data_IF_810849237049
#
_entry.id   IF_810849237049
#
_cell.length_a   1.000
_cell.length_b   1.000
_cell.length_c   1.000
_cell.angle_alpha   90.00
_cell.angle_beta   90.00
_cell.angle_gamma   90.00
#
_symmetry.space_group_name_H-M   'P 1'
#
loop_
_entity.id
_entity.type
_entity.pdbx_description
1 polymer ?
#
# COMPACT_ATOMS: atom_id res chain seq x y z
N UNK A 1 -28.15 1.38 18.83
CA UNK A 1 -28.52 1.31 17.38
C UNK A 1 -27.79 -0.32 17.00
N UNK A 2 -28.16 -1.34 16.47
CA UNK A 2 -27.21 -2.14 16.62
C UNK A 2 -26.22 -1.95 14.86
N UNK A 3 -25.38 -2.43 15.18
CA UNK A 3 -24.22 -2.35 13.75
C UNK A 3 -25.43 -2.95 12.64
N UNK A 4 -26.09 -3.73 12.90
CA UNK A 4 -27.17 -4.18 11.38
C UNK A 4 -27.62 -3.13 11.09
N UNK A 5 -28.61 -2.49 11.93
CA UNK A 5 -29.50 -1.12 11.96
C UNK A 5 -28.80 0.29 11.29
N UNK A 6 -27.93 0.31 11.59
CA UNK A 6 -26.39 1.21 11.05
C UNK A 6 -26.29 0.86 9.43
N UNK A 7 -26.37 -0.48 9.27
CA UNK A 7 -25.67 -0.90 7.97
C UNK A 7 -27.03 -0.80 7.19
N UNK A 8 -28.33 -1.59 7.71
CA UNK A 8 -29.53 -1.01 6.78
C UNK A 8 -30.01 0.31 6.32
N UNK A 9 -29.74 1.28 6.97
CA UNK A 9 -29.99 2.75 7.18
C UNK A 9 -29.20 3.50 6.07
N UNK A 10 -27.96 2.85 6.19
CA UNK A 10 -26.78 3.20 5.33
C UNK A 10 -26.67 3.11 4.22
N UNK A 11 -26.97 1.11 3.52
CA UNK A 11 -27.61 0.77 2.39
C UNK A 11 -28.89 1.79 1.87
N UNK A 12 -29.79 2.30 2.52
CA UNK A 12 -30.75 2.26 2.16
C UNK A 12 -30.51 4.49 1.94
N UNK A 13 -29.33 4.77 2.20
CA UNK A 13 -28.80 5.96 1.85
C UNK A 13 -27.71 6.12 0.82
N UNK A 14 -27.42 4.57 0.21
CA UNK A 14 -26.53 4.43 -1.26
C UNK A 14 -27.35 5.46 -2.44
N UNK A 15 -26.49 6.32 -2.97
CA UNK A 15 -26.88 7.15 -4.28
C UNK A 15 -27.12 6.18 -5.48
N UNK A 16 -27.35 6.92 -5.94
CA UNK A 16 -27.39 6.48 -7.51
C UNK A 16 -26.47 5.70 -7.83
N UNK A 17 -26.76 4.86 -8.95
CA UNK A 17 -25.68 3.67 -9.77
C UNK A 17 -24.58 4.81 -10.76
N UNK A 18 -23.36 4.34 -10.55
CA UNK A 18 -22.31 4.79 -11.01
C UNK A 18 -21.95 4.19 -12.42
N UNK A 19 -22.72 4.80 -13.89
CA UNK A 19 -23.17 3.73 -14.60
C UNK A 19 -21.37 3.60 -15.32
N UNK A 20 -20.83 4.67 -14.96
CA UNK A 20 -19.41 4.89 -15.71
C UNK A 20 -18.22 3.52 -15.18
N UNK A 21 -18.50 3.26 -13.86
CA UNK A 21 -17.40 2.41 -12.97
C UNK A 21 -18.62 1.12 -13.26
N UNK A 22 -19.57 1.06 -13.85
CA UNK A 22 -20.11 -0.43 -14.10
C UNK A 22 -19.83 -0.76 -15.48
N UNK A 23 -19.89 -0.09 -16.58
CA UNK A 23 -19.65 -0.08 -18.03
C UNK A 23 -17.70 -0.44 -18.03
N UNK A 24 -16.92 0.49 -17.04
CA UNK A 24 -15.45 -0.15 -17.08
C UNK A 24 -15.32 -1.33 -16.48
N UNK A 25 -15.99 -1.57 -15.28
CA UNK A 25 -15.51 -3.22 -14.59
C UNK A 25 -16.77 -4.12 -15.15
N UNK A 26 -17.35 -3.99 -15.61
CA UNK A 26 -17.91 -5.29 -16.76
C UNK A 26 -17.49 -5.11 -18.11
N UNK A 27 -17.51 -3.89 -18.76
CA UNK A 27 -17.08 -4.36 -20.29
C UNK A 27 -15.41 -4.93 -20.26
N UNK A 28 -14.64 -4.23 -19.37
CA UNK A 28 -13.55 -4.48 -19.79
C UNK A 28 -12.82 -5.33 -19.26
N UNK A 29 -13.60 -6.63 -18.36
CA UNK A 29 -13.32 -7.79 -18.50
C UNK A 29 -13.73 -8.95 -19.14
N UNK A 30 -14.79 -8.28 -19.98
CA UNK A 30 -15.57 -9.04 -20.93
C UNK A 30 -15.14 -9.21 -22.48
N UNK A 31 -14.30 -7.61 -23.29
CA UNK A 31 -14.07 -7.85 -23.82
C UNK A 31 -12.59 -7.91 -23.49
N UNK A 32 -11.56 -8.42 -22.73
CA UNK A 32 -10.13 -9.18 -22.43
C UNK A 32 -10.90 -10.67 -22.56
N UNK A 33 -12.24 -11.17 -22.03
CA UNK A 33 -11.98 -12.72 -21.99
C UNK A 33 -12.45 -12.80 -23.27
N UNK A 34 -13.12 -12.04 -24.43
CA UNK A 34 -13.16 -12.18 -26.14
C UNK A 34 -12.03 -12.22 -26.55
N UNK A 35 -11.13 -10.88 -26.59
CA UNK A 35 -10.25 -10.34 -27.23
C UNK A 35 -8.95 -11.22 -27.24
N UNK A 36 -8.74 -11.69 -25.86
CA UNK A 36 -7.44 -12.86 -25.42
C UNK A 36 -7.60 -14.27 -26.26
N UNK A 37 -8.81 -14.97 -25.98
CA UNK A 37 -8.70 -16.23 -26.66
C UNK A 37 -9.10 -16.20 -28.17
N UNK A 38 -9.68 -15.09 -28.63
CA UNK A 38 -9.89 -14.87 -30.11
C UNK A 38 -8.11 -14.70 -30.81
N UNK A 39 -7.42 -13.58 -30.27
CA UNK A 39 -5.89 -13.43 -30.65
C UNK A 39 -5.51 -14.69 -30.57
N UNK A 40 -5.18 -15.46 -29.49
CA UNK A 40 -4.42 -16.88 -29.68
C UNK A 40 -4.84 -17.69 -30.15
N UNK A 41 -6.15 -18.25 -30.81
CA UNK A 41 -6.56 -18.88 -32.22
C UNK A 41 -6.40 -18.05 -33.41
N UNK A 42 -6.43 -16.83 -33.66
CA UNK A 42 -6.21 -16.23 -34.80
C UNK A 42 -4.46 -15.82 -35.29
N UNK A 43 -3.63 -15.63 -34.04
CA UNK A 43 -2.71 -14.95 -34.57
C UNK A 43 -1.44 -15.80 -33.40
N UNK A 44 -1.83 -16.57 -32.42
CA UNK A 44 -1.10 -16.97 -31.44
C UNK A 44 -0.35 -15.57 -30.36
N UNK A 45 0.21 -15.97 -29.56
CA UNK A 45 1.39 -14.80 -28.28
C UNK A 45 2.15 -15.36 -28.81
N UNK A 46 2.85 -14.19 -29.05
CA UNK A 46 4.47 -14.43 -29.07
C UNK A 46 5.35 -14.08 -27.55
N UNK A 47 6.45 -14.13 -27.29
CA UNK A 47 7.12 -14.33 -26.28
C UNK A 47 7.29 -12.93 -25.96
N UNK A 48 7.33 -11.84 -26.71
CA UNK A 48 6.70 -10.31 -26.20
C UNK A 48 5.74 -9.52 -26.26
N UNK A 49 4.85 -10.40 -26.65
CA UNK A 49 3.29 -10.34 -25.70
C UNK A 49 3.41 -10.51 -24.39
N UNK A 50 4.11 -11.60 -24.18
CA UNK A 50 4.07 -12.10 -22.51
C UNK A 50 4.94 -10.88 -21.94
N UNK A 51 6.06 -10.97 -22.34
CA UNK A 51 6.94 -9.81 -21.64
C UNK A 51 6.43 -8.79 -21.44
N UNK A 52 5.68 -7.79 -22.77
CA UNK A 52 4.54 -6.43 -22.28
C UNK A 52 3.99 -6.64 -21.52
N UNK A 53 3.24 -7.80 -21.13
CA UNK A 53 2.27 -7.92 -19.87
C UNK A 53 2.98 -7.48 -18.68
N UNK A 54 3.52 -8.65 -18.50
CA UNK A 54 4.70 -8.70 -16.96
C UNK A 54 5.58 -7.21 -16.78
N UNK A 55 6.16 -6.52 -18.09
CA UNK A 55 6.71 -5.41 -18.01
C UNK A 55 5.45 -4.13 -17.28
N UNK A 56 4.53 -4.20 -18.37
CA UNK A 56 3.64 -3.27 -17.81
C UNK A 56 2.69 -3.11 -16.61
N UNK A 57 2.37 -4.85 -16.34
CA UNK A 57 1.73 -5.49 -15.03
C UNK A 57 2.63 -4.68 -13.95
N UNK A 58 4.24 -5.41 -13.52
CA UNK A 58 5.24 -4.76 -12.73
C UNK A 58 4.90 -2.73 -13.13
N UNK A 59 5.31 -2.33 -13.94
CA UNK A 59 5.82 -0.86 -13.79
C UNK A 59 3.52 -0.25 -13.28
N UNK A 60 3.08 -0.36 -14.38
CA UNK A 60 1.68 -0.39 -13.60
C UNK A 60 1.17 -0.36 -11.83
N UNK A 61 1.80 -1.36 -11.48
CA UNK A 61 1.57 -1.81 -9.95
C UNK A 61 3.03 -1.09 -9.56
N UNK A 62 4.05 -0.86 -9.57
CA UNK A 62 4.48 0.06 -8.94
C UNK A 62 4.31 1.64 -9.35
N UNK A 63 3.29 2.16 -10.14
CA UNK A 63 2.92 3.03 -10.17
C UNK A 63 2.07 3.35 -9.53
N UNK A 64 1.33 2.97 -9.05
CA UNK A 64 0.16 2.68 -8.07
C UNK A 64 0.54 2.31 -6.45
N UNK A 65 1.76 1.47 -6.22
CA UNK A 65 1.83 1.00 -4.69
C UNK A 65 3.28 2.32 -4.34
N UNK A 66 4.17 2.02 -5.33
CA UNK A 66 5.22 3.56 -5.34
C UNK A 66 4.95 5.13 -5.00
N UNK A 67 4.33 5.05 -6.41
CA UNK A 67 3.54 6.28 -6.93
C UNK A 67 2.31 6.88 -6.17
N UNK A 68 0.98 6.41 -6.19
CA UNK A 68 0.27 6.93 -5.92
C UNK A 68 -0.15 7.13 -4.32
N UNK A 69 0.22 5.88 -3.60
CA UNK A 69 0.51 5.28 -2.14
C UNK A 69 1.14 6.01 -1.52
N UNK A 70 2.34 5.51 -1.71
CA UNK A 70 3.83 5.96 -0.77
C UNK A 70 3.80 7.32 -1.07
N UNK A 71 4.47 8.13 -2.11
CA UNK A 71 5.01 8.96 -2.72
C UNK A 71 3.85 10.39 -2.52
N UNK A 72 2.23 10.15 -2.79
CA UNK A 72 1.42 11.23 -2.87
C UNK A 72 0.80 11.16 -1.61
N UNK A 73 0.38 9.78 -1.78
CA UNK A 73 -0.65 9.88 -0.68
C UNK A 73 -0.22 9.86 1.28
N UNK A 74 0.92 9.02 1.32
CA UNK A 74 1.70 8.59 2.36
C UNK A 74 2.88 9.92 2.71
N UNK A 75 3.26 10.70 1.64
CA UNK A 75 4.44 10.86 1.54
C UNK A 75 5.77 10.73 2.48
N UNK A 76 5.65 9.09 2.48
CA UNK A 76 7.00 8.43 3.11
C UNK A 76 8.38 8.67 2.47
N UNK A 77 8.85 9.24 0.97
CA UNK A 77 9.87 9.58 0.73
C UNK A 77 9.53 10.68 -0.18
N UNK A 78 11.08 11.27 -1.00
CA UNK A 78 10.83 12.32 -2.02
C UNK A 78 11.26 11.36 -3.14
N UNK A 79 10.93 11.97 -4.11
CA UNK A 79 11.43 11.52 -5.76
C UNK A 79 11.71 12.60 -6.34
N UNK A 80 12.92 12.66 -7.50
CA UNK A 80 13.33 13.45 -8.47
C UNK A 80 12.06 13.71 -9.69
N UNK A 81 12.25 14.56 -10.38
CA UNK A 81 11.04 14.94 -11.29
C UNK A 81 11.15 13.73 -12.25
N UNK A 82 11.96 12.58 -12.84
CA UNK A 82 12.33 12.02 -13.81
C UNK A 82 11.67 10.58 -12.60
N UNK A 83 11.77 10.17 -11.83
CA UNK A 83 10.89 9.23 -10.72
C UNK A 83 9.28 9.75 -10.93
N UNK A 84 9.26 11.09 -10.16
CA UNK A 84 7.97 11.20 -10.26
C UNK A 84 7.12 10.91 -11.54
N UNK A 85 7.24 11.66 -12.69
CA UNK A 85 6.37 11.71 -13.62
C UNK A 85 6.67 9.98 -14.71
N UNK A 86 7.42 9.27 -14.13
CA UNK A 86 7.69 8.07 -14.26
C UNK A 86 6.26 7.55 -13.82
N UNK A 87 6.47 7.63 -12.32
CA UNK A 87 5.49 7.11 -11.36
C UNK A 87 4.05 7.48 -11.90
N UNK A 88 3.98 9.31 -12.04
CA UNK A 88 2.95 9.16 -12.76
C UNK A 88 2.04 8.55 -14.05
N UNK A 89 2.93 8.79 -15.27
CA UNK A 89 2.59 7.90 -16.51
C UNK A 89 2.16 6.39 -15.90
N UNK A 90 3.16 5.48 -15.34
CA UNK A 90 2.30 4.28 -14.59
C UNK A 90 1.21 4.30 -13.78
N UNK A 91 0.88 5.20 -13.03
CA UNK A 91 -0.05 4.96 -11.94
C UNK A 91 -0.76 5.14 -12.58
N UNK A 92 -1.15 6.36 -13.52
CA UNK A 92 -2.31 6.61 -14.66
C UNK A 92 -2.69 5.37 -15.35
N UNK A 93 -1.57 4.82 -16.49
CA UNK A 93 -2.27 3.42 -16.86
C UNK A 93 -2.94 2.79 -16.01
N UNK A 94 -2.95 2.95 -14.92
CA UNK A 94 -4.07 1.55 -14.06
C UNK A 94 -5.14 1.64 -13.93
N UNK A 95 -5.85 2.69 -14.71
CA UNK A 95 -7.18 3.60 -14.76
C UNK A 95 -8.01 3.30 -13.55
N UNK A 96 -7.02 3.94 -12.24
CA UNK A 96 -7.44 3.98 -10.80
C UNK A 96 -7.94 5.73 -10.20
N UNK A 97 -8.67 6.20 -11.50
CA UNK A 97 -8.51 7.71 -11.45
C UNK A 97 -7.51 8.51 -10.88
N UNK A 98 -7.45 9.88 -10.57
CA UNK A 98 -6.29 10.64 -11.05
C UNK A 98 -5.58 10.67 -9.65
N UNK A 99 -4.53 11.02 -9.27
CA UNK A 99 -3.84 10.88 -8.07
C UNK A 99 -4.48 12.01 -7.45
N UNK A 100 -4.96 13.04 -7.31
CA UNK A 100 -5.87 13.45 -5.99
C UNK A 100 -7.00 13.16 -6.07
N UNK A 101 -7.56 12.18 -6.92
CA UNK A 101 -9.04 11.73 -6.17
C UNK A 101 -8.32 10.51 -5.00
N UNK A 102 -7.78 9.74 -6.02
CA UNK A 102 -7.03 8.35 -5.68
C UNK A 102 -6.52 8.74 -3.78
N UNK A 103 -5.59 9.50 -3.97
CA UNK A 103 -4.94 10.39 -2.90
C UNK A 103 -6.14 10.51 -1.32
N UNK A 104 -7.23 11.91 -1.80
CA UNK A 104 -8.24 11.44 -1.19
C UNK A 104 -9.14 10.78 -0.50
N UNK A 105 -9.29 9.31 -1.49
CA UNK A 105 -9.75 8.67 -0.80
C UNK A 105 -9.50 7.55 -0.22
N UNK A 106 -7.63 7.35 -0.49
CA UNK A 106 -7.08 6.35 0.38
C UNK A 106 -6.45 7.28 1.60
N UNK A 107 -6.87 8.62 2.01
CA UNK A 107 -6.38 9.54 3.09
C UNK A 107 -7.87 9.26 4.10
N UNK A 108 -8.91 9.30 3.29
CA UNK A 108 -10.44 8.94 3.89
C UNK A 108 -10.41 7.91 4.64
N UNK A 109 -9.93 7.09 3.77
CA UNK A 109 -9.89 5.33 4.38
C UNK A 109 -8.95 5.30 5.36
N UNK A 110 -7.82 5.63 5.27
CA UNK A 110 -6.76 5.60 6.52
C UNK A 110 -7.38 6.43 7.88
N UNK A 111 -8.31 7.90 7.75
CA UNK A 111 -8.81 8.68 8.85
C UNK A 111 -9.84 7.87 9.48
N UNK A 112 -10.56 7.23 8.70
CA UNK A 112 -11.95 6.53 9.46
C UNK A 112 -12.12 4.93 8.91
N UNK A 113 -10.67 4.63 9.11
CA UNK A 113 -10.81 2.53 8.33
C UNK A 113 -12.23 2.16 9.30
N UNK A 114 -12.63 1.32 8.61
CA UNK A 114 -14.02 0.34 8.89
C UNK A 114 -15.03 1.05 9.51
N UNK A 115 -15.09 2.24 9.12
CA UNK A 115 -16.09 3.10 9.73
C UNK A 115 -17.44 2.73 8.03
N UNK A 116 -18.37 2.25 8.48
CA UNK A 116 -19.63 1.64 7.92
C UNK A 116 -19.94 3.04 6.55
N UNK A 117 -19.76 4.03 6.97
CA UNK A 117 -20.56 5.71 6.61
C UNK A 117 -19.41 6.26 5.99
N UNK A 118 -18.27 6.45 6.37
CA UNK A 118 -16.81 7.67 5.80
C UNK A 118 -15.86 6.97 5.05
N UNK A 119 -15.76 5.70 5.67
CA UNK A 119 -14.54 4.87 5.03
C UNK A 119 -15.26 4.50 3.55
N UNK A 120 -14.19 5.38 2.18
CA UNK A 120 -14.71 4.89 0.61
C UNK A 120 -15.16 3.28 0.95
N UNK A 121 -14.43 2.69 1.26
CA UNK A 121 -14.38 0.73 1.05
C UNK A 121 -14.51 0.16 2.08
N UNK A 122 -15.08 0.39 3.05
CA UNK A 122 -14.89 -0.58 4.51
C UNK A 122 -15.56 -1.64 4.19
N UNK A 123 -14.06 -2.35 4.42
CA UNK A 123 -14.38 -4.12 4.82
C UNK A 123 -15.39 -4.42 5.81
N UNK A 124 -15.62 -3.70 6.64
CA UNK A 124 -16.51 -4.19 7.48
C UNK A 124 -18.14 -3.78 7.17
N UNK A 125 -18.47 -3.67 5.60
CA UNK A 125 -19.70 -3.58 4.95
C UNK A 125 -19.50 -5.30 4.31
N UNK A 126 -18.72 -5.99 4.54
CA UNK A 126 -18.15 -7.45 3.54
C UNK A 126 -17.51 -7.32 2.62
N UNK A 127 -17.22 -8.76 1.76
CA UNK A 127 -15.86 -9.03 0.98
C UNK A 127 -15.98 -7.83 -0.22
N UNK A 128 -17.24 -8.47 -0.95
CA UNK A 128 -17.49 -7.74 -2.28
C UNK A 128 -17.99 -6.26 -2.15
N UNK A 129 -18.39 -5.83 -1.33
CA UNK A 129 -18.49 -4.27 -1.22
C UNK A 129 -16.95 -3.83 -1.42
N UNK A 130 -16.35 -4.19 -0.46
CA UNK A 130 -14.67 -3.97 -0.34
C UNK A 130 -13.66 -4.01 -1.33
N UNK A 131 -14.02 -5.33 -2.18
CA UNK A 131 -13.23 -5.93 -3.33
C UNK A 131 -13.71 -4.56 -4.52
N UNK A 132 -15.14 -4.80 -4.77
CA UNK A 132 -15.49 -3.71 -6.35
C UNK A 132 -16.80 -2.92 -6.01
N UNK A 133 -17.53 -3.24 -5.46
CA UNK A 133 -19.18 -2.53 -4.69
C UNK A 133 -19.19 -1.20 -4.43
N UNK A 134 -18.21 -0.75 -3.92
CA UNK A 134 -17.90 0.44 -3.79
C UNK A 134 -17.90 1.20 -5.15
N UNK A 135 -17.47 0.56 -6.11
CA UNK A 135 -17.15 1.76 -7.09
C UNK A 135 -18.74 1.61 -7.78
N UNK A 136 -19.95 0.66 -7.53
CA UNK A 136 -20.80 1.06 -8.20
C UNK A 136 -22.05 1.97 -7.76
N UNK A 137 -21.69 2.02 -6.73
CA UNK A 137 -22.61 3.48 -6.27
C UNK A 137 -22.12 4.93 -5.83
N UNK A 138 -22.76 5.41 -6.15
CA UNK A 138 -22.24 6.64 -5.36
C UNK A 138 -22.52 6.72 -4.09
N UNK A 139 -21.05 6.89 -3.27
CA UNK A 139 -21.06 7.06 -1.74
C UNK A 139 -21.95 8.35 -1.64
N UNK A 140 -21.74 8.47 0.20
CA UNK A 140 -22.69 9.98 0.65
C UNK A 140 -21.73 10.62 0.16
N UNK A 141 -22.43 12.07 0.20
CA UNK A 141 -21.53 13.54 -0.44
C UNK A 141 -20.30 13.94 0.17
N UNK A 142 -20.62 13.72 1.12
CA UNK A 142 -18.97 13.70 2.31
C UNK A 142 -18.10 12.99 1.53
N UNK A 143 -18.52 11.46 1.24
CA UNK A 143 -17.35 10.33 0.40
C UNK A 143 -16.68 10.65 -0.44
N UNK A 144 -17.71 11.42 -1.58
CA UNK A 144 -17.28 11.86 -2.71
C UNK A 144 -16.87 13.06 -2.88
N UNK A 145 -16.77 14.30 -1.57
CA UNK A 145 -15.73 15.23 -1.70
C UNK A 145 -14.55 15.37 -1.81
N UNK A 146 -13.53 15.64 -2.78
CA UNK A 146 -12.06 15.67 -2.25
C UNK A 146 -11.79 16.75 -1.56
N UNK A 147 -10.90 15.88 -0.62
CA UNK A 147 -10.66 16.38 0.79
C UNK A 147 -9.29 15.51 1.21
N UNK A 148 -8.25 16.80 2.04
CA UNK A 148 -7.61 16.59 3.05
C UNK A 148 -6.05 16.04 1.65
N UNK A 149 -6.12 16.60 0.47
CA UNK A 149 -4.90 17.05 -0.41
C UNK A 149 -4.43 17.92 -1.16
N UNK A 150 -4.88 19.35 -0.04
CA UNK A 150 -4.36 20.66 -0.35
C UNK A 150 -2.74 20.61 -0.67
N UNK A 151 -2.36 19.81 -0.33
CA UNK A 151 -0.99 19.84 -1.08
C UNK A 151 -0.66 19.37 -2.06
N UNK A 152 -1.32 18.53 -2.44
CA UNK A 152 -1.26 18.40 -4.19
C UNK A 152 -2.04 18.82 -4.70
N UNK A 153 -2.66 19.81 -4.53
CA UNK A 153 -3.62 20.91 -5.45
C UNK A 153 -2.13 21.84 -5.92
N UNK A 154 -0.92 22.08 -4.98
CA UNK A 154 -0.44 22.60 -5.28
C UNK A 154 0.88 22.21 -5.75
N UNK A 155 0.73 21.17 -6.44
CA UNK A 155 1.62 20.52 -7.31
C UNK A 155 1.37 20.40 -8.91
N UNK A 156 1.25 21.74 -9.66
CA UNK A 156 1.36 21.76 -11.31
C UNK A 156 1.10 20.61 -11.94
N UNK A 157 2.05 19.36 -11.79
CA UNK A 157 2.12 18.50 -12.86
C UNK A 157 0.70 17.45 -11.77
N UNK A 158 0.75 17.32 -10.74
CA UNK A 158 -0.54 16.31 -10.33
C UNK A 158 -1.90 16.90 -10.73
N UNK A 159 -2.25 18.65 -10.71
CA UNK A 159 -3.54 19.23 -10.84
C UNK A 159 -3.09 18.75 -12.21
N UNK A 160 -2.35 19.08 -12.80
CA UNK A 160 -2.42 18.56 -14.99
C UNK A 160 -2.80 17.55 -14.91
N UNK A 161 -2.25 16.50 -14.23
CA UNK A 161 -2.73 15.07 -14.22
C UNK A 161 -4.06 15.02 -14.29
N UNK A 162 -4.70 15.63 -12.89
CA UNK A 162 -6.17 15.57 -12.65
C UNK A 162 -7.19 16.05 -13.64
N UNK A 163 -7.02 17.11 -14.27
CA UNK A 163 -7.76 18.11 -14.86
C UNK A 163 -7.96 16.96 -16.67
N UNK A 164 -6.59 16.28 -17.00
CA UNK A 164 -6.51 15.91 -18.02
C UNK A 164 -6.42 14.12 -18.09
N UNK A 165 -7.31 13.58 -16.93
CA UNK A 165 -7.34 12.29 -16.69
C UNK A 165 -7.67 11.01 -17.46
N UNK A 166 -9.06 11.57 -18.12
CA UNK A 166 -9.58 10.76 -19.05
C UNK A 166 -8.59 10.66 -19.88
N UNK A 167 -7.59 11.23 -20.93
CA UNK A 167 -6.66 11.60 -22.09
C UNK A 167 -5.50 10.38 -21.92
N UNK A 168 -5.23 10.68 -20.53
CA UNK A 168 -3.77 10.84 -20.17
C UNK A 168 -3.91 8.89 -19.85
N UNK A 169 -4.79 8.60 -19.39
CA UNK A 169 -4.88 7.68 -18.74
C UNK A 169 -5.32 6.48 -20.19
N UNK A 170 -6.28 7.16 -20.68
CA UNK A 170 -6.13 6.11 -22.21
C UNK A 170 -4.89 5.99 -22.71
N UNK A 171 -3.98 7.06 -23.10
CA UNK A 171 -2.78 7.13 -24.18
C UNK A 171 -2.16 6.02 -23.16
N UNK A 172 -2.02 6.43 -21.55
CA UNK A 172 -0.58 5.48 -20.90
C UNK A 172 -1.31 3.97 -20.59
N UNK A 173 -2.74 3.82 -20.55
CA UNK A 173 -2.81 2.16 -20.51
C UNK A 173 -3.07 1.55 -21.78
N UNK A 174 -3.55 2.23 -23.03
CA UNK A 174 -3.66 1.25 -24.26
C UNK A 174 -2.70 2.19 -25.44
N UNK A 175 -2.59 3.25 -25.43
CA UNK A 175 -2.11 3.47 -26.82
C UNK A 175 -0.30 3.77 -26.28
N UNK A 176 -0.07 3.83 -25.22
CA UNK A 176 1.79 3.03 -25.35
C UNK A 176 2.13 1.78 -25.14
N UNK A 177 1.50 0.99 -24.84
CA UNK A 177 2.18 -0.82 -25.27
C UNK A 177 1.55 -0.72 -26.61
N UNK A 178 0.64 -0.16 -27.11
CA UNK A 178 0.14 -0.18 -28.33
C UNK A 178 0.87 0.34 -29.93
N UNK A 179 1.71 1.40 -29.05
CA UNK A 179 2.38 1.84 -30.17
C UNK A 179 4.05 1.41 -30.04
N UNK A 180 4.78 1.32 -28.71
CA UNK A 180 5.62 0.12 -28.22
C UNK A 180 5.68 -1.31 -29.16
N UNK A 181 4.58 -2.15 -29.40
CA UNK A 181 4.31 -2.69 -29.90
C UNK A 181 4.42 -2.93 -31.63
N UNK A 182 3.73 -1.94 -32.16
CA UNK A 182 3.53 -1.30 -33.48
C UNK A 182 5.37 -0.90 -33.91
N UNK A 183 5.93 -0.15 -32.94
CA UNK A 183 7.26 -0.10 -33.29
C UNK A 183 8.16 -1.83 -32.96
N UNK A 184 8.23 -1.99 -32.34
CA UNK A 184 8.70 -3.28 -32.32
C UNK A 184 8.43 -4.13 -33.06
N UNK A 185 7.12 -5.05 -33.82
CA UNK A 185 6.64 -5.27 -35.02
C UNK A 185 7.25 -4.78 -36.07
N UNK A 186 7.00 -3.27 -36.42
CA UNK A 186 8.06 -3.24 -37.53
C UNK A 186 9.21 -3.13 -37.40
N UNK A 187 10.13 -2.84 -36.49
CA UNK A 187 12.06 -3.24 -36.26
C UNK A 187 12.04 -4.87 -36.39
N UNK A 188 10.70 -5.62 -36.16
CA UNK A 188 11.34 -6.93 -35.97
C UNK A 188 10.81 -7.50 -37.51
N UNK A 189 9.19 -6.93 -37.86
CA UNK A 189 9.16 -8.05 -38.99
C UNK A 189 9.12 -7.58 -40.75
N UNK A 190 10.06 -6.29 -40.01
CA UNK A 190 9.72 -5.55 -41.65
C UNK A 190 8.62 -5.15 -42.44
N UNK A 191 7.81 -5.46 -41.84
CA UNK A 191 6.20 -5.23 -43.06
C UNK A 191 5.10 -4.15 -41.88
N UNK A 192 4.39 -3.41 -42.33
CA UNK A 192 3.12 -2.41 -41.44
C UNK A 192 2.41 -3.99 -41.14
N UNK A 193 2.20 -4.97 -41.47
CA UNK A 193 1.30 -6.42 -41.21
C UNK A 193 1.52 -6.45 -39.92
N UNK A 194 3.22 -6.89 -39.69
CA UNK A 194 3.69 -7.25 -38.77
C UNK A 194 3.38 -6.03 -37.31
N UNK A 195 4.00 -5.12 -38.20
CA UNK A 195 3.47 -3.96 -37.35
C UNK A 195 2.47 -3.54 -36.26
N UNK A 196 1.32 -4.39 -36.90
CA UNK A 196 -0.27 -4.06 -36.62
C UNK A 196 -0.76 -5.25 -35.68
N UNK A 197 -0.13 -6.48 -36.37
CA UNK A 197 -0.31 -7.90 -35.55
C UNK A 197 0.10 -7.73 -34.01
N UNK A 198 1.84 -7.66 -33.94
CA UNK A 198 2.01 -6.86 -32.68
C UNK A 198 1.50 -5.94 -32.01
N UNK A 199 1.47 -5.11 -32.58
CA UNK A 199 0.53 -4.06 -31.53
C UNK A 199 -1.14 -4.24 -30.75
N UNK A 200 -1.33 -4.91 -31.79
CA UNK A 200 -2.57 -5.76 -31.09
C UNK A 200 -2.27 -6.96 -30.13
N UNK A 201 -1.25 -7.35 -30.28
CA UNK A 201 -1.48 -8.27 -29.42
C UNK A 201 -0.25 -7.68 -27.76
N UNK A 202 0.30 -6.55 -28.14
CA UNK A 202 0.63 -5.72 -27.07
C UNK A 202 -0.26 -4.90 -26.25
N UNK A 203 -2.01 -4.01 -27.08
CA UNK A 203 -2.89 -3.81 -26.90
C UNK A 203 -3.71 -5.04 -25.83
N UNK A 204 -3.97 -6.50 -26.29
CA UNK A 204 -4.47 -6.69 -25.46
C UNK A 204 -3.78 -8.10 -24.35
N UNK A 205 -2.62 -7.37 -24.00
CA UNK A 205 -2.35 -8.48 -23.16
C UNK A 205 -1.27 -7.55 -22.40
N UNK A 206 -0.82 -6.27 -22.74
CA UNK A 206 0.17 -5.13 -21.76
C UNK A 206 -1.11 -4.07 -21.31
N UNK A 207 -2.20 -3.90 -22.67
CA UNK A 207 -3.74 -3.09 -22.19
C UNK A 207 -4.26 -3.87 -21.09
N UNK A 208 -5.45 -4.20 -22.31
CA UNK A 208 -6.39 -5.01 -21.50
C UNK A 208 -6.14 -6.17 -20.79
N UNK A 209 -5.69 -7.14 -20.70
CA UNK A 209 -5.63 -8.21 -19.78
C UNK A 209 -4.74 -7.63 -18.59
N UNK A 210 -3.81 -6.92 -19.12
CA UNK A 210 -3.33 -6.71 -18.03
C UNK A 210 -4.06 -5.15 -16.79
N UNK A 211 -4.97 -4.19 -17.27
CA UNK A 211 -5.16 -3.59 -16.68
C UNK A 211 -6.35 -4.33 -15.76
N UNK A 212 -7.33 -5.24 -15.86
CA UNK A 212 -7.97 -6.18 -15.43
C UNK A 212 -7.42 -6.86 -14.42
N UNK A 213 -6.00 -7.63 -14.49
CA UNK A 213 -5.17 -8.25 -13.03
C UNK A 213 -4.68 -7.42 -12.48
N UNK A 214 -4.51 -5.92 -12.63
CA UNK A 214 -4.19 -5.11 -11.97
C UNK A 214 -5.38 -4.18 -10.89
N UNK A 215 -6.57 -3.75 -11.29
CA UNK A 215 -7.33 -3.61 -11.02
C UNK A 215 -7.64 -4.62 -9.83
N UNK A 216 -7.80 -6.34 -9.99
CA UNK A 216 -7.84 -7.32 -9.18
C UNK A 216 -6.93 -7.51 -7.81
N UNK A 217 -5.89 -7.24 -8.04
CA UNK A 217 -4.60 -6.85 -7.21
C UNK A 217 -4.70 -5.92 -6.54
N UNK A 218 -5.01 -4.92 -7.01
CA UNK A 218 -5.82 -3.95 -6.01
C UNK A 218 -7.05 -4.04 -5.60
N UNK A 219 -7.87 -4.28 -6.01
CA UNK A 219 -8.87 -4.87 -4.82
C UNK A 219 -8.98 -5.51 -3.79
N UNK A 220 -8.01 -6.59 -4.54
CA UNK A 220 -7.30 -7.62 -2.88
C UNK A 220 -6.90 -6.64 -1.70
N UNK A 221 -6.35 -5.17 -1.54
CA UNK A 221 -5.66 -5.00 -0.78
C UNK A 221 -6.58 -4.35 -0.04
N UNK A 222 -8.07 -3.93 -0.97
CA UNK A 222 -9.02 -3.42 0.19
C UNK A 222 -9.91 -4.64 0.93
N UNK A 223 -10.16 -6.05 0.43
CA UNK A 223 -11.01 -7.16 0.83
C UNK A 223 -10.08 -8.35 1.36
N UNK A 224 -8.89 -8.85 0.78
CA UNK A 224 -7.90 -9.91 1.26
C UNK A 224 -7.76 -9.28 2.39
N UNK A 225 -6.65 -8.14 2.23
CA UNK A 225 -5.58 -7.64 3.01
C UNK A 225 -6.37 -7.27 4.39
N UNK A 226 -8.08 -7.04 4.08
CA UNK A 226 -9.05 -6.65 5.91
C UNK A 226 -9.25 -8.43 6.34
N UNK A 227 -8.93 -9.27 5.52
CA UNK A 227 -9.98 -10.46 5.68
C UNK A 227 -9.14 -11.52 6.14
N UNK A 228 -7.94 -11.74 5.45
CA UNK A 228 -6.76 -12.81 5.77
C UNK A 228 -5.50 -12.51 6.23
N UNK A 229 -5.11 -13.27 7.30
CA UNK A 229 -3.81 -12.85 8.29
C UNK A 229 -3.90 -12.15 9.71
N UNK A 230 -2.88 -11.78 10.06
CA UNK A 230 -2.80 -11.58 11.66
C UNK A 230 -2.66 -9.79 11.66
N UNK A 231 -3.12 -9.60 12.69
CA UNK A 231 -2.96 -8.01 13.08
C UNK A 231 -1.67 -8.13 14.11
N UNK A 232 -0.86 -8.04 13.81
CA UNK A 232 0.86 -8.08 14.72
C UNK A 232 0.94 -6.93 15.35
N UNK A 233 0.63 -5.66 15.18
CA UNK A 233 0.68 -4.37 14.96
C UNK A 233 -0.44 -3.47 15.88
N UNK A 234 -1.56 -3.87 15.71
CA UNK A 234 -2.82 -2.79 15.69
C UNK A 234 -4.26 -3.99 16.01
N UNK A 235 -5.01 -4.20 16.73
CA UNK A 235 -6.33 -4.51 16.49
C UNK A 235 -7.57 -3.60 16.27
N UNK A 236 -7.02 -2.17 16.13
CA UNK A 236 -8.14 -1.56 16.15
C UNK A 236 -8.82 -1.20 14.76
N UNK A 237 -8.43 -2.11 14.14
CA UNK A 237 -9.30 -2.00 12.74
C UNK A 237 -9.11 -3.45 12.23
N UNK A 238 -9.35 -3.64 10.87
CA UNK A 238 -9.99 -5.07 10.16
C UNK A 238 -8.61 -5.34 9.34
N UNK A 239 -7.34 -4.85 8.92
CA UNK A 239 -6.34 -4.97 8.12
C UNK A 239 -5.40 -5.78 8.71
N UNK A 240 -4.90 -6.67 7.94
CA UNK A 240 -3.79 -7.73 8.30
C UNK A 240 -2.46 -7.67 7.81
N UNK A 241 -1.63 -8.67 8.32
CA UNK A 241 -0.75 -8.91 7.43
C UNK A 241 -0.43 -10.29 7.13
N UNK A 242 -0.42 -10.95 5.41
CA UNK A 242 -0.17 -12.19 5.43
C UNK A 242 0.95 -12.05 4.39
N UNK A 243 1.86 -12.67 3.87
CA UNK A 243 2.87 -13.27 2.85
C UNK A 243 2.39 -13.28 1.54
N UNK A 244 0.67 -14.47 1.44
CA UNK A 244 0.04 -15.08 0.77
C UNK A 244 -0.56 -13.63 -0.21
N UNK A 245 -1.34 -12.70 0.62
CA UNK A 245 -2.03 -11.58 0.18
C UNK A 245 -0.62 -10.43 -0.49
N UNK A 246 0.48 -10.14 -0.33
CA UNK A 246 1.68 -9.47 -0.21
C UNK A 246 1.92 -9.75 -1.32
N UNK A 247 2.37 -11.63 -1.70
CA UNK A 247 2.37 -12.12 -3.80
C UNK A 247 0.87 -11.69 -4.57
N UNK A 248 -0.21 -11.65 -3.97
CA UNK A 248 -1.23 -11.25 -4.84
C UNK A 248 -1.27 -9.75 -5.43
N UNK A 249 -1.11 -8.62 -4.06
CA UNK A 249 -0.97 -7.76 -4.32
C UNK A 249 0.19 -6.55 -5.00
N UNK A 250 1.60 -7.50 -4.93
CA UNK A 250 2.34 -6.91 -5.35
C UNK A 250 3.19 -6.04 -4.19
N UNK A 251 3.45 -6.98 -2.84
CA UNK A 251 3.62 -5.88 -1.65
C UNK A 251 2.71 -5.42 -0.54
N UNK A 252 1.54 -5.23 -0.69
CA UNK A 252 0.92 -4.46 0.31
C UNK A 252 0.04 -5.14 0.82
N UNK A 253 0.32 -6.66 1.07
CA UNK A 253 0.14 -7.94 2.27
C UNK A 253 0.07 -7.64 3.35
N UNK A 254 1.32 -6.82 3.91
CA UNK A 254 1.72 -6.36 5.30
C UNK A 254 0.73 -5.28 5.37
N UNK A 255 -0.58 -5.32 5.63
CA UNK A 255 -1.59 -4.30 5.81
C UNK A 255 -1.54 -3.64 7.22
N UNK A 256 -1.56 -4.41 7.83
CA UNK A 256 -2.02 -4.19 9.39
C UNK A 256 -0.86 -3.55 9.42
N UNK A 257 0.80 -3.28 9.56
CA UNK A 257 1.98 -3.11 9.67
C UNK A 257 1.47 -1.42 9.10
N UNK A 258 0.98 -1.32 7.53
CA UNK A 258 1.20 -0.03 6.89
C UNK A 258 0.23 0.65 7.52
N UNK A 259 -1.29 0.43 8.23
CA UNK A 259 -2.24 0.95 8.98
C UNK A 259 -1.77 1.32 10.10
N UNK A 260 -0.91 0.68 10.80
CA UNK A 260 -0.16 1.20 12.23
C UNK A 260 0.95 2.06 11.96
N UNK A 261 1.74 2.10 11.00
CA UNK A 261 2.39 2.78 10.49
C UNK A 261 2.87 3.37 9.30
N UNK A 262 1.30 4.12 8.90
CA UNK A 262 1.52 4.12 7.44
C UNK A 262 2.58 6.00 6.87
N UNK A 263 3.23 6.25 7.99
CA UNK A 263 4.56 6.86 7.37
C UNK A 263 5.64 6.43 7.22
N UNK A 264 5.83 5.09 7.45
CA UNK A 264 6.99 4.50 6.84
C UNK A 264 6.78 3.92 5.41
N UNK A 265 7.84 3.90 4.65
CA UNK A 265 8.05 3.81 3.39
C UNK A 265 8.18 2.73 2.83
N UNK A 266 7.81 1.37 4.21
CA UNK A 266 8.11 0.11 3.58
C UNK A 266 6.72 -0.61 4.05
N UNK A 267 6.22 -1.45 3.37
CA UNK A 267 4.98 -2.71 4.33
C UNK A 267 5.18 -3.49 4.77
N UNK A 268 6.31 -4.26 4.03
CA UNK A 268 7.53 -5.31 4.67
C UNK A 268 8.17 -4.91 5.23
N UNK A 269 8.54 -5.10 6.71
CA UNK A 269 9.58 -4.42 7.35
C UNK A 269 11.21 -5.49 7.36
N UNK A 270 10.96 -6.68 7.25
CA UNK A 270 12.50 -7.47 6.95
C UNK A 270 12.77 -7.38 5.18
N UNK A 271 14.11 -7.50 5.61
CA UNK A 271 14.87 -7.13 4.43
C UNK A 271 14.31 -8.14 2.69
N UNK A 272 14.02 -9.43 3.20
CA UNK A 272 13.14 -10.22 2.52
C UNK A 272 11.56 -10.28 2.32
N UNK A 273 11.24 -9.09 3.03
CA UNK A 273 9.45 -9.48 2.87
C UNK A 273 8.97 -8.87 1.36
N UNK A 274 8.27 -9.80 0.66
CA UNK A 274 7.78 -9.37 -0.29
C UNK A 274 7.21 -8.01 -0.47
N UNK A 275 7.64 -6.69 -1.09
CA UNK A 275 7.63 -5.57 -0.75
C UNK A 275 8.39 -5.18 -2.13
N UNK A 276 8.37 -5.11 -3.72
CA UNK A 276 8.99 -4.46 -4.68
C UNK A 276 9.43 -3.11 -4.21
N UNK A 277 8.08 -2.45 -4.20
CA UNK A 277 8.08 -0.97 -3.71
C UNK A 277 9.14 -0.58 -3.42
N UNK A 278 9.40 -1.04 -1.63
CA UNK A 278 10.48 -0.80 -1.10
C UNK A 278 11.82 -0.97 -1.88
N UNK A 279 12.25 -2.14 -2.41
CA UNK A 279 13.58 -2.30 -2.87
C UNK A 279 13.63 -1.70 -4.62
N UNK A 280 12.45 -1.22 -4.98
CA UNK A 280 12.43 -0.01 -6.23
C UNK A 280 13.40 1.13 -4.91
N UNK A 281 12.65 1.93 -4.27
CA UNK A 281 12.53 3.17 -3.57
C UNK A 281 14.44 2.91 -3.10
N UNK A 282 14.44 2.12 -2.56
CA UNK A 282 16.28 2.07 -1.91
C UNK A 282 17.27 1.78 -2.83
N UNK A 283 16.89 1.21 -4.03
CA UNK A 283 17.65 0.98 -5.34
C UNK A 283 18.22 2.44 -6.05
N UNK A 284 17.10 3.12 -5.61
CA UNK A 284 16.49 5.08 -6.00
C UNK A 284 17.42 5.47 -5.30
N UNK A 285 16.94 5.26 -4.49
CA UNK A 285 17.92 6.09 -3.21
C UNK A 285 19.25 5.76 -3.58
N UNK A 286 20.16 4.88 -3.48
CA UNK A 286 21.28 4.73 -3.56
C UNK A 286 22.12 5.86 -4.35
N UNK A 287 21.28 5.85 -5.54
CA UNK A 287 21.59 6.69 -7.02
C UNK A 287 21.22 8.39 -6.70
N UNK A 288 20.66 8.66 -5.34
CA UNK A 288 20.04 9.79 -5.33
C UNK A 288 18.83 10.67 -6.12
N UNK A 289 18.52 9.17 -6.07
CA UNK A 289 16.61 9.80 -7.05
C UNK A 289 15.47 9.64 -6.11
N UNK A 290 15.54 8.65 -5.35
CA UNK A 290 14.95 8.88 -4.35
C UNK A 290 15.37 9.32 -2.84
N UNK A 291 14.64 10.26 -2.10
CA UNK A 291 15.47 10.87 -0.38
C UNK A 291 14.16 10.89 0.55
N UNK A 292 14.74 11.21 1.35
CA UNK A 292 14.17 11.02 2.88
C UNK A 292 13.10 10.27 3.18
N UNK A 293 13.40 8.76 2.72
CA UNK A 293 13.28 7.79 3.07
C UNK A 293 12.57 7.80 4.99
N UNK A 294 11.07 7.69 4.66
CA UNK A 294 10.61 7.71 6.73
C UNK A 294 10.72 6.23 6.97
N UNK A 295 11.15 5.78 8.04
CA UNK A 295 11.17 4.81 8.61
C UNK A 295 10.91 5.36 10.48
N UNK A 296 9.89 3.63 10.58
CA UNK A 296 9.25 3.59 12.36
C UNK A 296 10.47 3.34 12.66
N UNK A 297 10.71 3.91 14.18
CA UNK A 297 12.05 3.51 14.68
C UNK A 297 11.49 2.13 15.49
N UNK A 298 12.10 1.07 15.57
CA UNK A 298 12.56 -0.23 16.08
C UNK A 298 11.70 -0.08 17.24
N UNK A 299 11.75 0.71 18.53
CA UNK A 299 10.82 0.27 19.30
C UNK A 299 9.68 0.81 19.46
N UNK A 300 9.23 1.96 18.48
CA UNK A 300 8.05 2.23 18.56
C UNK A 300 7.08 0.65 18.04
N UNK A 301 7.35 -0.09 17.08
CA UNK A 301 7.45 -1.25 16.64
C UNK A 301 7.04 -2.18 17.59
N UNK A 302 7.77 -2.27 18.73
CA UNK A 302 7.87 -3.32 19.54
C UNK A 302 7.09 -2.72 20.46
N UNK A 303 6.68 -1.67 20.89
CA UNK A 303 5.90 -1.18 21.92
C UNK A 303 3.93 -2.00 21.16
N UNK A 304 4.12 -1.16 20.17
CA UNK A 304 2.93 -1.75 19.43
C UNK A 304 2.68 -3.44 19.29
N UNK A 305 3.97 -3.95 18.74
CA UNK A 305 3.49 -5.47 18.82
C UNK A 305 2.99 -5.77 20.41
N UNK A 306 3.94 -4.71 21.72
CA UNK A 306 3.30 -6.01 22.55
C UNK A 306 1.98 -5.37 23.30
N UNK A 307 1.89 -3.55 23.07
CA UNK A 307 0.46 -3.27 23.11
C UNK A 307 -1.05 -4.50 22.64
N UNK A 308 -0.55 -5.18 21.22
CA UNK A 308 -1.92 -6.30 20.71
C UNK A 308 -1.23 -7.09 21.69
N UNK A 309 -0.67 -8.07 22.03
CA UNK A 309 -0.63 -8.71 23.12
C UNK A 309 -1.14 -8.44 24.30
N UNK A 310 -1.32 -7.38 24.70
CA UNK A 310 -1.75 -7.05 26.24
C UNK A 310 -3.35 -6.88 25.84
N UNK A 311 -3.63 -6.36 24.80
CA UNK A 311 -5.02 -6.47 24.67
C UNK A 311 -5.86 -8.06 24.54
N UNK A 312 -5.03 -8.54 23.61
CA UNK A 312 -5.42 -9.89 23.33
C UNK A 312 -5.70 -10.61 24.58
N UNK A 313 -4.51 -10.11 25.58
CA UNK A 313 -4.70 -11.00 27.28
C UNK A 313 -5.99 -10.60 28.01
N UNK A 314 -6.32 -9.50 28.03
CA UNK A 314 -6.77 -8.43 28.45
C UNK A 314 -8.24 -9.00 28.07
N UNK A 315 -8.62 -9.37 27.20
CA UNK A 315 -10.02 -10.14 26.59
C UNK A 315 -10.18 -11.47 26.88
N UNK A 316 -8.84 -12.00 27.25
CA UNK A 316 -9.13 -13.59 27.49
C UNK A 316 -9.26 -13.92 29.19
N UNK A 317 -9.22 -13.32 29.70
CA UNK A 317 -9.24 -13.56 31.57
C UNK A 317 -10.20 -12.31 32.07
N UNK A 318 -9.70 -13.22 33.64
CA UNK A 318 -10.44 -12.48 34.93
C UNK A 318 -9.80 -11.27 35.27
N UNK A 319 -10.61 -10.42 36.08
CA UNK A 319 -10.29 -8.73 36.37
C UNK A 319 -8.43 -9.14 37.20
N UNK A 320 -8.28 -10.14 38.43
CA UNK A 320 -7.50 -10.20 39.12
C UNK A 320 -5.85 -10.50 38.20
N UNK A 321 -5.92 -10.91 37.05
CA UNK A 321 -4.61 -11.47 36.46
C UNK A 321 -4.41 -9.95 35.54
N UNK A 322 -4.89 -9.30 35.43
CA UNK A 322 -4.96 -8.21 34.26
C UNK A 322 -3.79 -7.06 34.75
N UNK A 323 -3.80 -6.79 36.15
CA UNK A 323 -2.84 -5.92 37.02
C UNK A 323 -1.70 -6.06 36.89
N UNK A 324 -1.32 -7.68 36.88
CA UNK A 324 0.00 -7.95 37.04
C UNK A 324 0.85 -7.70 35.40
N UNK A 325 -0.11 -8.09 34.20
CA UNK A 325 0.81 -8.12 32.65
C UNK A 325 0.32 -6.65 32.24
N UNK A 326 -0.37 -5.71 32.68
CA UNK A 326 -0.55 -4.44 32.43
C UNK A 326 0.83 -3.64 33.01
N UNK A 327 0.93 -3.97 34.05
CA UNK A 327 2.32 -3.22 35.22
C UNK A 327 3.55 -4.03 34.51
N UNK A 328 3.54 -4.84 33.80
CA UNK A 328 4.38 -5.82 33.03
C UNK A 328 4.48 -5.07 31.75
N UNK A 329 3.37 -4.60 31.25
CA UNK A 329 3.64 -3.92 29.89
C UNK A 329 4.44 -2.57 30.14
N UNK A 330 3.89 -1.92 31.34
CA UNK A 330 4.19 -0.59 31.59
C UNK A 330 5.93 -0.15 32.00
N UNK A 331 6.41 -1.34 32.39
CA UNK A 331 7.80 -1.64 32.39
C UNK A 331 8.43 -1.97 31.29
N UNK A 332 8.43 -2.69 30.90
CA UNK A 332 8.62 -2.96 28.99
C UNK A 332 8.77 -1.93 28.07
N UNK A 333 7.49 -0.48 27.84
CA UNK A 333 7.94 0.37 27.78
C UNK A 333 8.33 1.18 28.02
N UNK A 334 8.64 1.40 29.38
CA UNK A 334 9.58 1.99 29.88
C UNK A 334 11.04 1.43 29.80
N UNK A 335 11.32 0.46 29.47
CA UNK A 335 12.65 0.05 29.27
C UNK A 335 13.19 0.57 27.61
N UNK A 336 12.04 0.12 27.13
CA UNK A 336 12.06 0.30 25.48
C UNK A 336 12.64 1.91 25.23
N UNK A 337 11.68 2.89 25.75
CA UNK A 337 12.23 4.20 25.84
C UNK A 337 13.37 4.96 25.80
N UNK A 338 13.80 4.03 27.12
CA UNK A 338 15.03 4.36 27.84
C UNK A 338 16.31 3.83 27.02
N UNK A 339 16.09 2.43 26.84
CA UNK A 339 17.03 2.28 25.95
C UNK A 339 17.22 2.45 24.12
N UNK A 340 16.26 3.39 23.80
CA UNK A 340 16.29 3.56 22.42
C UNK A 340 16.61 5.27 22.58
N UNK A 341 16.61 6.39 23.84
CA UNK A 341 17.00 7.33 23.78
C UNK A 341 18.37 7.31 24.15
N UNK A 342 19.03 6.24 25.35
CA UNK A 342 20.57 5.92 25.58
C UNK A 342 21.05 5.88 24.24
N UNK A 343 20.50 5.25 23.19
CA UNK A 343 20.94 4.72 21.89
C UNK A 343 20.99 5.95 20.91
N UNK A 344 20.52 6.48 21.06
CA UNK A 344 20.46 8.20 20.74
C UNK A 344 21.34 9.35 20.87
N UNK A 345 21.50 9.32 22.29
CA UNK A 345 22.95 9.84 22.82
C UNK A 345 24.03 9.51 22.32
N UNK A 346 23.98 7.89 22.42
CA UNK A 346 25.42 7.17 22.21
C UNK A 346 25.72 7.53 20.45
N UNK A 347 25.05 7.71 19.79
CA UNK A 347 24.81 7.41 18.01
C UNK A 347 25.00 9.27 17.95
N UNK A 348 24.73 9.68 18.44
CA UNK A 348 24.94 11.46 18.74
C UNK A 348 26.43 11.92 19.41
N UNK A 349 26.89 11.34 20.20
CA UNK A 349 28.06 11.43 20.89
C UNK A 349 29.14 11.16 19.83
N UNK A 350 29.11 9.60 19.28
CA UNK A 350 29.77 9.27 18.53
C UNK A 350 30.01 10.30 17.29
N UNK A 351 28.84 11.01 16.41
CA UNK A 351 28.82 11.64 15.17
C UNK A 351 29.28 13.35 15.64
N UNK A 352 29.22 13.69 16.51
CA UNK A 352 29.57 14.98 16.75
C UNK A 352 31.05 15.10 17.51
N UNK A 353 31.82 14.09 17.76
CA UNK A 353 33.50 13.90 18.39
C UNK A 353 33.52 14.69 19.51
N UNK A 354 32.46 15.58 19.90
CA UNK A 354 32.98 16.93 20.87
C UNK A 354 33.10 15.94 21.99
N UNK A 355 32.93 14.68 22.70
CA UNK A 355 33.00 14.43 23.79
C UNK A 355 34.25 13.18 23.81
N UNK A 356 34.76 13.48 25.01
CA UNK A 356 35.62 12.38 25.25
C UNK A 356 35.94 11.07 24.95
N UNK A 357 37.01 9.90 24.95
CA UNK A 357 36.43 8.31 24.51
C UNK A 357 36.09 8.23 25.56
N UNK A 358 36.31 8.21 27.10
CA UNK A 358 35.77 8.06 28.12
C UNK A 358 33.85 8.16 28.41
N UNK A 359 33.69 9.75 28.45
CA UNK A 359 32.85 9.82 28.07
C UNK A 359 32.14 9.24 27.01
N UNK A 360 31.76 8.58 26.22
CA UNK A 360 31.43 8.08 25.01
C UNK A 360 31.57 6.16 25.14
N UNK A 361 32.89 6.14 26.12
CA UNK A 361 32.19 4.47 26.57
C UNK A 361 31.32 4.82 27.51
N UNK A 362 31.06 5.21 28.27
CA UNK A 362 30.44 5.61 29.52
C UNK A 362 28.95 5.39 29.06
N UNK A 363 28.71 6.15 28.07
CA UNK A 363 27.15 6.43 27.55
C UNK A 363 26.83 4.75 26.94
N UNK A 364 27.83 3.95 26.11
CA UNK A 364 28.20 3.18 25.32
C UNK A 364 27.85 1.94 26.52
N UNK A 365 27.94 1.99 27.42
CA UNK A 365 27.96 1.21 28.80
C UNK A 365 26.47 1.43 29.21
N UNK A 366 25.85 2.44 29.59
CA UNK A 366 24.16 2.61 29.96
C UNK A 366 22.90 1.94 29.22
N UNK A 367 23.78 2.50 27.27
CA UNK A 367 22.83 1.63 26.58
C UNK A 367 22.66 -0.01 26.57
N UNK A 368 24.50 -0.54 26.84
CA UNK A 368 23.93 -2.03 26.70
C UNK A 368 23.31 -2.41 28.41
N UNK A 369 23.69 -1.89 28.85
CA UNK A 369 22.87 -2.27 30.41
C UNK A 369 20.92 -1.86 30.64
N UNK A 370 21.01 -1.07 29.63
CA UNK A 370 19.79 -0.90 29.36
C UNK A 370 19.17 -1.78 28.30
N UNK A 371 19.68 -1.73 27.44
CA UNK A 371 19.48 -3.29 26.27
C UNK A 371 19.14 -4.45 27.08
N UNK A 372 20.07 -4.86 28.36
CA UNK A 372 19.77 -6.45 28.72
C UNK A 372 18.60 -6.47 29.74
N UNK A 373 17.99 -5.28 30.11
CA UNK A 373 17.02 -5.14 31.27
C UNK A 373 15.54 -5.34 30.20
N UNK A 374 15.73 -4.21 28.85
CA UNK A 374 14.54 -4.44 28.00
C UNK A 374 14.65 -6.06 27.72
N UNK A 375 15.54 -6.54 26.89
CA UNK A 375 15.70 -7.85 27.26
C UNK A 375 15.03 -9.23 27.77
N UNK A 376 15.47 -8.52 29.57
CA UNK A 376 14.65 -9.26 30.10
C UNK A 376 13.26 -9.16 30.86
N UNK A 377 12.73 -7.78 30.68
CA UNK A 377 11.56 -7.81 30.70
C UNK A 377 10.52 -7.54 29.39
N UNK A 378 11.05 -7.90 28.32
CA UNK A 378 10.67 -8.65 26.92
C UNK A 378 10.34 -10.25 27.13
N UNK A 379 11.19 -10.52 27.62
CA UNK A 379 11.23 -12.08 27.96
C UNK A 379 9.87 -12.45 28.93
N UNK A 380 9.95 -12.00 29.99
CA UNK A 380 9.20 -11.74 31.57
C UNK A 380 7.82 -11.61 30.86
N UNK A 381 7.56 -10.48 30.16
CA UNK A 381 6.50 -9.72 29.48
C UNK A 381 5.56 -11.14 28.37
N UNK A 382 6.23 -11.27 27.57
CA UNK A 382 5.88 -12.38 26.18
C UNK A 382 5.48 -13.41 27.16
N UNK A 383 6.50 -14.47 28.66
CA UNK A 383 5.85 -15.27 29.76
C UNK A 383 4.71 -14.88 29.82
N UNK A 384 4.48 -13.76 30.43
CA UNK A 384 2.91 -13.36 30.67
C UNK A 384 1.83 -13.68 30.15
N UNK A 385 2.74 -13.03 29.25
CA UNK A 385 1.15 -13.12 28.11
C UNK A 385 0.71 -14.07 27.71
N UNK A 386 1.21 -15.14 27.40
CA UNK A 386 1.34 -16.37 26.47
C UNK A 386 0.46 -17.55 27.62
N UNK A 387 0.16 -17.61 29.45
CA UNK A 387 0.04 -18.01 29.95
C UNK A 387 -1.27 -17.18 30.48
N UNK A 388 -1.48 -16.47 29.64
CA UNK A 388 -2.95 -15.31 29.69
C UNK A 388 -4.06 -15.58 28.49
#
# INVERSE_FOLDING_TARGET
MNNNEIIHQTIEKEGSIVWKSIFGLLLLPLVTIIAVPWYAMTYGFSTSDYVCLIVFYALTGVGITMGYHRLWSHKTYKANKIVSYALMVFGTAALQNSIIQWASDHRKHHKDVDDPVKDPYAATRGFWFSHFGWLLRHSSSDVQEIRGVNDLLKDKAVVFQHNHYTVLAILACFGLPTLIGFIFGFLTGGTLTAAWQSALGFLILGGLLRVVLVHHATFCINSLAHTIGKRPYSTKNTARDSWITAIVTGGEGYHNYHHAFAGDYRNGIRWFDLDPSKWFIVGLAKIGWCYDLKTTPKHLIEIAKAKVKLDEALTKKNKTFDLGIEELYAKLVANVKSMYSAKQEYLKAKKENVLSKADIKDIKSKYKDLKIEFIQAKKKYNKASTMA
#
